data_IF_948518967624
#
_entry.id   IF_948518967624
#
_cell.length_a   1.000
_cell.length_b   1.000
_cell.length_c   1.000
_cell.angle_alpha   90.00
_cell.angle_beta   90.00
_cell.angle_gamma   90.00
#
_symmetry.space_group_name_H-M   'P 1'
#
loop_
_entity.id
_entity.type
_entity.pdbx_description
1 polymer ?
#
# COMPACT_ATOMS: atom_id res chain seq x y z
N UNK A 1 23.75 1.75 -12.52
CA UNK A 1 23.23 0.92 -13.47
C UNK A 1 21.21 1.40 -14.06
N UNK A 2 20.82 0.64 -13.09
CA UNK A 2 19.53 1.27 -13.21
C UNK A 2 18.96 2.24 -13.65
N UNK A 3 19.13 3.25 -12.87
CA UNK A 3 18.93 4.92 -13.29
C UNK A 3 19.75 5.46 -14.62
N UNK A 4 20.49 4.28 -14.89
CA UNK A 4 21.03 4.87 -16.61
C UNK A 4 20.25 4.14 -17.53
N UNK A 5 20.08 2.99 -16.99
CA UNK A 5 18.51 2.06 -18.37
C UNK A 5 17.36 3.35 -18.00
N UNK A 6 16.60 3.50 -17.22
CA UNK A 6 15.66 4.13 -17.02
C UNK A 6 16.05 5.83 -17.72
N UNK A 7 17.04 6.89 -17.72
CA UNK A 7 17.01 7.63 -18.25
C UNK A 7 17.13 7.27 -19.87
N UNK A 8 17.62 6.41 -20.35
CA UNK A 8 17.77 5.71 -21.72
C UNK A 8 16.06 5.46 -22.39
N UNK A 9 15.42 4.98 -21.45
CA UNK A 9 14.24 4.22 -21.57
C UNK A 9 13.33 5.38 -22.33
N UNK A 10 13.73 6.31 -21.18
CA UNK A 10 12.71 7.62 -20.88
C UNK A 10 12.95 9.01 -22.28
N UNK A 11 14.47 8.88 -22.60
CA UNK A 11 14.30 9.23 -23.94
C UNK A 11 14.30 8.84 -24.89
N UNK A 12 14.53 7.42 -25.15
CA UNK A 12 14.01 6.56 -26.42
C UNK A 12 12.22 6.59 -26.28
N UNK A 13 11.18 6.85 -25.26
CA UNK A 13 10.15 6.66 -24.94
C UNK A 13 9.48 8.17 -25.82
N UNK A 14 10.14 9.49 -26.19
CA UNK A 14 9.85 10.61 -26.94
C UNK A 14 9.85 10.09 -28.51
N UNK A 15 10.21 8.87 -29.06
CA UNK A 15 10.51 8.41 -30.41
C UNK A 15 9.00 7.43 -30.55
N UNK A 16 7.93 6.98 -29.86
CA UNK A 16 7.04 6.07 -29.71
C UNK A 16 5.76 7.12 -29.02
N UNK A 17 5.10 6.47 -29.42
CA UNK A 17 3.09 6.96 -29.16
C UNK A 17 3.00 6.20 -28.62
N UNK A 18 3.24 4.63 -28.69
CA UNK A 18 2.72 3.99 -27.79
C UNK A 18 3.70 2.80 -27.08
N UNK A 19 3.56 2.35 -25.47
CA UNK A 19 4.80 2.03 -25.39
C UNK A 19 4.56 0.42 -24.95
N UNK A 20 5.48 -0.52 -24.69
CA UNK A 20 5.31 -1.53 -24.53
C UNK A 20 6.10 -2.18 -23.48
N UNK A 21 6.12 -3.48 -23.29
CA UNK A 21 6.86 -4.06 -21.71
C UNK A 21 8.19 -3.75 -22.34
N UNK A 22 8.45 -4.17 -23.24
CA UNK A 22 10.40 -3.80 -23.66
C UNK A 22 10.55 -2.48 -23.43
N UNK A 23 9.42 -0.99 -23.59
CA UNK A 23 10.04 -0.12 -23.20
C UNK A 23 10.04 0.33 -21.85
N UNK A 24 9.97 -0.54 -20.99
CA UNK A 24 9.75 0.18 -19.57
C UNK A 24 11.48 -0.39 -19.24
N UNK A 25 12.01 -0.17 -17.96
CA UNK A 25 13.64 -0.05 -17.63
C UNK A 25 13.40 -1.38 -16.80
N UNK A 26 12.83 -2.67 -17.11
CA UNK A 26 12.85 -3.98 -16.57
C UNK A 26 14.22 -3.76 -15.42
N UNK A 27 13.73 -4.52 -13.95
CA UNK A 27 14.53 -4.76 -13.23
C UNK A 27 14.32 -6.85 -12.65
N UNK A 28 14.77 -6.73 -12.00
CA UNK A 28 14.54 -8.76 -11.37
C UNK A 28 15.61 -8.27 -9.89
N UNK A 29 15.26 -9.13 -9.33
CA UNK A 29 16.08 -9.80 -8.29
C UNK A 29 15.81 -11.08 -7.50
N UNK A 30 16.26 -11.69 -6.96
CA UNK A 30 16.19 -12.88 -5.85
C UNK A 30 16.25 -12.20 -4.31
N UNK A 31 15.24 -12.66 -3.52
CA UNK A 31 14.55 -12.83 -2.10
C UNK A 31 15.05 -13.78 -1.75
N UNK A 32 16.07 -13.85 -1.00
CA UNK A 32 16.99 -15.05 -0.33
C UNK A 32 16.39 -15.51 0.86
N UNK A 33 15.59 -14.42 1.37
CA UNK A 33 14.82 -14.18 3.03
C UNK A 33 13.28 -14.43 2.57
N UNK A 34 12.93 -15.03 1.24
CA UNK A 34 11.52 -15.26 0.81
C UNK A 34 11.04 -16.45 1.83
N UNK A 35 10.33 -16.76 2.81
CA UNK A 35 9.56 -17.82 3.73
C UNK A 35 9.04 -18.86 2.35
N UNK A 36 8.10 -18.34 1.37
CA UNK A 36 7.31 -18.95 0.73
C UNK A 36 7.86 -18.74 -1.27
N UNK A 37 8.28 -19.68 -1.70
CA UNK A 37 8.88 -19.57 -2.90
C UNK A 37 7.98 -18.88 -4.39
N UNK A 38 7.02 -18.77 -4.06
CA UNK A 38 6.27 -17.62 -5.29
C UNK A 38 6.55 -16.53 -5.20
N UNK A 39 7.02 -16.20 -4.10
CA UNK A 39 7.66 -14.81 -3.83
C UNK A 39 9.29 -14.58 -3.68
N UNK A 40 9.91 -15.92 -3.85
CA UNK A 40 11.02 -15.73 -4.44
C UNK A 40 11.63 -14.59 -5.40
N UNK A 41 11.40 -14.71 -6.39
CA UNK A 41 11.91 -13.92 -7.41
C UNK A 41 10.95 -12.84 -7.38
N UNK A 42 11.41 -11.51 -7.72
CA UNK A 42 10.49 -10.07 -8.36
C UNK A 42 10.97 -9.26 -9.45
N UNK A 43 9.99 -8.79 -9.98
CA UNK A 43 10.13 -8.03 -11.24
C UNK A 43 9.50 -6.79 -11.14
N UNK A 44 10.18 -5.85 -11.45
CA UNK A 44 9.71 -4.27 -11.33
C UNK A 44 10.01 -3.35 -12.59
N UNK A 45 9.61 -2.56 -12.63
CA UNK A 45 10.29 -0.97 -13.61
C UNK A 45 11.50 -0.44 -12.73
N UNK A 46 11.72 0.09 -12.92
CA UNK A 46 12.73 1.39 -12.52
C UNK A 46 11.80 2.76 -12.66
N UNK A 47 11.78 3.04 -11.31
CA UNK A 47 10.86 4.28 -11.03
C UNK A 47 9.53 4.35 -10.80
N UNK A 48 9.24 2.87 -10.90
CA UNK A 48 7.32 2.68 -10.41
C UNK A 48 7.48 1.49 -9.27
N UNK A 49 7.48 2.09 -8.47
CA UNK A 49 8.17 1.49 -7.31
C UNK A 49 6.90 0.09 -6.54
N UNK A 50 5.66 0.80 -6.49
CA UNK A 50 4.58 -0.56 -6.45
C UNK A 50 3.94 -1.01 -7.46
N UNK A 51 4.64 -1.19 -8.74
CA UNK A 51 4.40 -1.81 -9.51
C UNK A 51 5.71 -2.86 -10.09
N UNK A 52 5.03 -4.05 -8.60
CA UNK A 52 5.62 -5.16 -9.03
C UNK A 52 4.65 -6.47 -9.27
N UNK A 53 5.51 -7.65 -9.48
CA UNK A 53 5.40 -9.24 -9.69
C UNK A 53 6.67 -9.90 -9.32
N UNK A 54 5.84 -11.09 -8.31
CA UNK A 54 6.82 -12.32 -8.40
C UNK A 54 6.48 -13.47 -8.75
N UNK A 55 7.35 -14.25 -8.44
CA UNK A 55 7.41 -15.95 -8.85
C UNK A 55 8.36 -16.79 -8.22
N UNK A 56 8.10 -17.80 -8.54
CA UNK A 56 9.22 -19.24 -8.24
C UNK A 56 9.99 -19.22 -8.84
N UNK A 57 10.49 -18.47 -10.00
CA UNK A 57 11.71 -18.04 -10.85
C UNK A 57 12.14 -16.26 -11.72
N UNK A 58 12.78 -16.24 -11.93
CA UNK A 58 12.84 -15.01 -12.74
C UNK A 58 12.06 -14.50 -13.58
N UNK A 59 11.87 -15.69 -14.33
CA UNK A 59 10.97 -16.06 -15.84
C UNK A 59 9.32 -15.65 -15.72
N UNK A 60 9.00 -16.27 -14.03
CA UNK A 60 7.35 -16.36 -13.69
C UNK A 60 7.48 -15.40 -13.38
N UNK A 61 8.62 -14.33 -12.64
CA UNK A 61 7.88 -12.87 -12.07
C UNK A 61 8.06 -11.49 -13.19
N UNK A 62 8.84 -12.27 -14.41
CA UNK A 62 8.63 -11.13 -15.51
C UNK A 62 7.16 -11.61 -16.66
N UNK A 63 6.74 -12.58 -16.73
CA UNK A 63 5.61 -13.06 -17.30
C UNK A 63 4.25 -12.56 -16.17
N UNK A 64 4.34 -12.58 -14.79
CA UNK A 64 3.94 -11.87 -14.22
C UNK A 64 3.24 -10.45 -13.83
N UNK A 65 4.46 -9.98 -14.09
CA UNK A 65 4.90 -8.56 -14.28
C UNK A 65 4.59 -7.63 -15.84
N UNK A 66 4.54 -8.62 -16.58
CA UNK A 66 3.45 -8.41 -18.24
C UNK A 66 2.15 -9.02 -18.39
N UNK A 67 1.79 -9.37 -17.38
CA UNK A 67 0.67 -10.60 -17.06
C UNK A 67 -0.23 -8.37 -16.19
N UNK A 68 0.23 -8.09 -15.04
CA UNK A 68 -0.14 -6.83 -14.62
C UNK A 68 -0.01 -5.56 -15.11
N UNK A 69 1.28 -5.55 -16.45
CA UNK A 69 0.95 -4.81 -17.29
C UNK A 69 -0.26 -4.26 -18.26
N UNK A 70 -0.63 -5.55 -18.85
CA UNK A 70 -1.49 -5.70 -19.94
C UNK A 70 -3.13 -5.67 -19.31
N UNK A 71 -2.87 -5.78 -17.72
CA UNK A 71 -4.38 -5.75 -16.73
C UNK A 71 -4.54 -4.06 -16.32
N UNK A 72 -3.63 -3.54 -16.38
CA UNK A 72 -3.69 -1.86 -15.51
C UNK A 72 -3.83 -1.04 -16.21
N UNK A 73 -2.88 -1.72 -18.03
CA UNK A 73 -3.71 -0.87 -19.37
C UNK A 73 -4.77 -0.68 -19.48
N UNK A 74 -5.52 -1.26 -19.30
CA UNK A 74 -7.02 -1.38 -19.91
C UNK A 74 -8.09 0.07 -19.09
N UNK A 75 -7.35 0.24 -17.85
CA UNK A 75 -8.19 1.19 -16.72
C UNK A 75 -7.53 2.01 -16.51
N UNK A 76 -6.29 2.23 -16.86
CA UNK A 76 -5.10 3.59 -16.55
C UNK A 76 -4.44 3.94 -17.45
N UNK A 77 -3.93 4.63 -17.78
CA UNK A 77 -2.96 5.25 -18.81
C UNK A 77 -1.55 5.19 -17.95
N UNK A 78 -0.71 4.37 -19.27
CA UNK A 78 0.70 3.98 -18.56
C UNK A 78 1.61 5.16 -18.58
N UNK A 79 2.19 5.23 -17.23
CA UNK A 79 3.17 6.34 -17.07
C UNK A 79 4.18 6.29 -18.27
N UNK A 80 4.82 7.80 -18.39
CA UNK A 80 6.29 7.14 -19.50
C UNK A 80 7.16 6.68 -19.11
N UNK A 81 7.71 5.44 -20.01
CA UNK A 81 9.00 4.66 -19.69
C UNK A 81 10.39 5.51 -18.89
N UNK A 82 10.73 4.52 -17.43
CA UNK A 82 11.72 5.55 -17.70
C UNK A 82 11.22 6.46 -16.14
N UNK A 83 9.99 7.40 -16.47
CA UNK A 83 9.83 8.08 -15.83
C UNK A 83 9.71 7.82 -14.59
N UNK A 84 9.53 8.68 -13.00
CA UNK A 84 9.61 8.86 -11.45
C UNK A 84 7.48 8.77 -11.70
N UNK A 85 7.22 7.62 -11.37
CA UNK A 85 5.99 7.74 -10.95
C UNK A 85 5.56 7.61 -9.32
N UNK A 86 4.97 8.95 -8.65
CA UNK A 86 4.88 9.22 -7.39
C UNK A 86 4.16 8.05 -7.06
N UNK A 87 3.99 7.71 -5.75
CA UNK A 87 3.39 7.20 -4.86
C UNK A 87 2.12 8.02 -3.99
N UNK A 88 1.03 7.35 -4.63
CA UNK A 88 -0.21 7.77 -4.03
C UNK A 88 -0.64 7.20 -2.67
N UNK A 89 -0.66 7.75 -1.70
CA UNK A 89 -0.84 7.76 -0.36
C UNK A 89 -2.33 8.22 -0.61
N UNK A 90 -3.79 6.94 0.08
CA UNK A 90 -4.45 7.41 0.54
C UNK A 90 -4.41 8.64 1.62
N UNK A 91 -5.97 9.67 1.37
CA UNK A 91 -5.70 10.48 2.41
C UNK A 91 -5.81 9.71 4.00
N UNK A 92 -5.48 11.07 4.43
CA UNK A 92 -5.39 10.74 5.86
C UNK A 92 -6.56 12.26 6.61
N UNK A 93 -6.86 12.69 6.20
CA UNK A 93 -7.31 13.91 6.64
C UNK A 93 -8.44 13.81 7.37
N UNK A 94 -9.32 12.90 7.78
CA UNK A 94 -10.30 12.28 8.88
C UNK A 94 -9.67 12.11 9.81
N UNK A 95 -8.32 10.87 10.02
CA UNK A 95 -7.75 10.42 11.17
C UNK A 95 -6.86 11.74 11.59
N UNK A 96 -6.16 12.31 10.77
CA UNK A 96 -5.43 14.02 11.30
C UNK A 96 -6.64 14.69 12.51
N UNK A 97 -8.22 14.98 12.31
CA UNK A 97 -8.86 15.69 12.71
C UNK A 97 -8.76 14.99 14.08
N UNK A 98 -8.57 13.55 14.48
CA UNK A 98 -8.95 13.22 16.06
C UNK A 98 -7.38 12.41 16.09
N UNK A 99 -6.22 13.09 15.92
CA UNK A 99 -5.21 12.41 16.55
C UNK A 99 -4.94 12.14 17.55
N UNK A 100 -5.34 13.28 18.70
CA UNK A 100 -5.06 13.04 20.09
C UNK A 100 -5.84 11.45 20.32
N UNK A 101 -7.13 11.33 20.15
CA UNK A 101 -7.82 10.20 19.87
C UNK A 101 -6.92 8.84 19.54
N UNK A 102 -6.49 9.00 18.45
CA UNK A 102 -5.79 7.83 17.55
C UNK A 102 -4.68 7.60 18.45
N UNK A 103 -3.76 8.53 18.71
CA UNK A 103 -2.59 8.26 19.93
C UNK A 103 -2.99 7.04 20.94
N UNK A 104 -4.36 8.05 21.75
CA UNK A 104 -5.02 7.10 22.83
C UNK A 104 -5.24 6.13 22.47
N UNK A 105 -5.65 5.86 21.38
CA UNK A 105 -6.51 4.26 20.67
C UNK A 105 -5.58 3.58 20.51
N UNK A 106 -4.16 3.48 20.11
CA UNK A 106 -3.10 2.56 19.75
C UNK A 106 -2.42 2.09 20.47
N UNK A 107 -2.09 3.38 21.59
CA UNK A 107 -1.48 2.67 23.18
C UNK A 107 -2.12 2.04 23.71
N UNK A 108 -3.67 2.01 23.69
CA UNK A 108 -4.56 1.57 24.53
C UNK A 108 -5.09 0.01 24.01
N UNK A 109 -5.44 0.39 22.64
CA UNK A 109 -6.25 -1.26 22.20
C UNK A 109 -5.51 -1.93 21.31
N UNK A 110 -4.90 -1.27 20.43
CA UNK A 110 -3.70 -1.72 19.31
C UNK A 110 -2.67 -2.49 20.17
N UNK A 111 -1.94 -1.39 20.71
CA UNK A 111 -0.64 -1.88 22.07
C UNK A 111 0.87 -1.40 20.76
N UNK A 112 0.61 -0.28 20.00
CA UNK A 112 1.75 0.19 19.42
C UNK A 112 1.47 1.09 18.87
N UNK A 113 3.01 2.17 18.81
CA UNK A 113 3.04 3.82 18.67
C UNK A 113 2.41 4.07 17.48
N UNK A 114 1.57 4.42 17.43
CA UNK A 114 0.97 5.56 16.20
C UNK A 114 1.99 6.25 15.34
N UNK A 115 2.92 7.17 15.70
CA UNK A 115 3.77 7.58 15.04
C UNK A 115 4.70 6.04 14.33
N UNK A 116 5.01 4.73 14.44
CA UNK A 116 5.45 4.09 14.01
C UNK A 116 5.23 3.39 12.87
N UNK A 117 3.77 3.78 12.30
CA UNK A 117 3.03 3.64 11.25
C UNK A 117 2.10 4.42 10.73
N UNK A 118 1.94 4.06 9.24
CA UNK A 118 1.02 4.90 8.46
C UNK A 118 -0.12 4.26 8.56
N UNK A 119 -1.08 5.42 8.93
CA UNK A 119 -2.42 5.21 9.20
C UNK A 119 -3.25 6.14 8.41
N UNK A 120 -4.09 5.14 7.29
CA UNK A 120 -4.96 6.75 6.54
C UNK A 120 -6.72 6.40 6.86
N UNK A 121 -7.24 7.39 5.90
CA UNK A 121 -8.97 7.50 6.27
C UNK A 121 -9.55 6.20 5.97
N UNK A 122 -8.62 5.09 5.39
CA UNK A 122 -9.64 3.73 4.79
C UNK A 122 -8.93 2.68 5.72
N UNK A 123 -7.83 2.87 6.80
CA UNK A 123 -7.65 2.07 7.61
C UNK A 123 -8.25 1.41 8.46
N UNK A 124 -8.69 0.07 8.94
CA UNK A 124 -9.30 -0.81 9.91
C UNK A 124 -8.28 -1.29 10.93
N UNK A 125 -9.43 -2.24 11.45
CA UNK A 125 -9.07 -2.86 12.90
C UNK A 125 -8.71 -3.83 11.85
N UNK A 126 -8.42 -4.09 10.81
CA UNK A 126 -8.27 -5.86 10.22
C UNK A 126 -6.90 -5.66 9.85
N UNK A 127 -6.30 -4.45 10.01
CA UNK A 127 -4.64 -3.97 9.40
C UNK A 127 -4.24 -4.37 10.26
N UNK A 128 -4.42 -4.92 11.41
CA UNK A 128 -3.46 -4.98 12.54
C UNK A 128 -3.55 -6.77 12.84
N UNK A 129 -4.15 -7.30 12.66
CA UNK A 129 -3.99 -8.70 12.75
C UNK A 129 -4.74 -9.12 14.29
N UNK A 130 -5.78 -8.25 14.62
CA UNK A 130 -6.02 -8.54 16.07
C UNK A 130 -7.14 -9.31 15.78
N UNK A 131 -7.65 -9.90 16.91
CA UNK A 131 -8.89 -10.32 16.91
C UNK A 131 -10.22 -9.34 17.38
N UNK A 132 -10.61 -9.65 16.32
CA UNK A 132 -12.23 -8.36 16.19
C UNK A 132 -13.13 -8.52 17.27
N UNK A 133 -13.48 -9.59 17.87
CA UNK A 133 -14.67 -10.31 18.98
C UNK A 133 -13.68 -9.21 20.45
N UNK A 134 -12.75 -9.72 20.88
CA UNK A 134 -11.96 -8.96 21.43
C UNK A 134 -11.55 -7.67 21.42
N UNK A 135 -10.73 -7.26 20.65
CA UNK A 135 -10.52 -5.69 19.78
C UNK A 135 -12.21 -4.69 20.26
N UNK A 136 -13.14 -5.66 19.90
CA UNK A 136 -14.84 -4.50 19.60
C UNK A 136 -14.92 -4.42 21.19
N UNK A 137 -14.64 -5.68 22.06
CA UNK A 137 -15.42 -5.81 23.53
C UNK A 137 -14.44 -5.23 24.01
N UNK A 138 -12.89 -4.85 23.95
CA UNK A 138 -11.95 -3.76 24.55
C UNK A 138 -12.53 -2.28 24.09
N UNK A 139 -12.98 -2.10 23.22
CA UNK A 139 -13.08 -0.96 22.77
C UNK A 139 -14.07 0.21 23.08
N UNK A 140 -15.49 -0.92 23.52
CA UNK A 140 -16.87 -1.02 24.74
C UNK A 140 -16.46 -0.87 25.85
N UNK A 141 -14.85 -1.55 26.77
CA UNK A 141 -14.74 -1.50 27.97
C UNK A 141 -14.13 0.18 28.07
N UNK A 142 -13.66 0.40 27.32
CA UNK A 142 -12.37 1.41 27.06
C UNK A 142 -12.96 3.17 27.37
N UNK A 143 -13.92 3.12 25.37
CA UNK A 143 -14.96 4.52 25.18
C UNK A 143 -16.17 3.76 25.31
N UNK A 144 -16.51 2.78 25.53
CA UNK A 144 -18.42 2.78 25.88
C UNK A 144 -18.96 2.57 24.72
N UNK A 145 -17.85 2.95 23.24
CA UNK A 145 -18.73 2.38 21.72
C UNK A 145 -18.63 1.40 21.45
N UNK A 146 -19.91 1.04 20.65
CA UNK A 146 -19.47 -0.51 19.74
C UNK A 146 -19.23 0.09 18.34
N UNK A 147 -18.60 -0.15 17.72
CA UNK A 147 -17.75 -0.20 16.37
C UNK A 147 -18.98 -0.41 15.60
N UNK A 148 -18.75 0.40 14.37
CA UNK A 148 -19.97 -0.11 13.11
C UNK A 148 -19.01 -1.05 12.10
N UNK A 149 -20.22 -1.70 11.45
CA UNK A 149 -19.61 -2.77 10.53
C UNK A 149 -17.92 -2.75 9.80
N UNK A 150 -17.81 -1.85 9.03
CA UNK A 150 -16.69 -1.55 8.55
C UNK A 150 -15.26 -1.76 9.36
N UNK A 151 -15.13 -1.31 10.63
CA UNK A 151 -14.36 -1.10 11.38
C UNK A 151 -13.31 -0.20 11.14
N UNK A 152 -13.41 0.99 10.53
CA UNK A 152 -12.57 2.00 10.15
C UNK A 152 -12.69 2.75 11.35
N UNK A 153 -11.22 3.39 11.51
CA UNK A 153 -10.42 3.45 12.57
C UNK A 153 -11.50 5.39 12.62
N UNK A 154 -10.57 5.84 11.26
CA UNK A 154 -11.45 7.18 11.08
C UNK A 154 -12.92 6.93 11.79
N UNK A 155 -13.82 6.37 11.28
CA UNK A 155 -15.05 6.44 12.43
C UNK A 155 -15.30 6.09 13.72
N UNK A 156 -14.39 4.91 14.27
CA UNK A 156 -14.30 5.06 15.42
C UNK A 156 -14.03 6.09 16.42
N UNK A 157 -12.77 6.70 15.38
CA UNK A 157 -12.63 7.88 16.16
C UNK A 157 -13.58 8.91 16.75
N UNK A 158 -14.47 9.07 15.24
CA UNK A 158 -15.51 10.34 15.71
C UNK A 158 -16.27 9.59 16.25
N UNK A 159 -16.54 8.52 16.37
CA UNK A 159 -17.98 7.89 17.60
C UNK A 159 -17.41 8.14 18.90
N UNK A 160 -15.80 8.92 18.80
CA UNK A 160 -15.19 7.85 20.59
C UNK A 160 -15.19 9.62 21.15
N UNK A 161 -15.32 10.63 20.13
CA UNK A 161 -15.27 12.15 19.92
C UNK A 161 -16.36 12.90 20.21
N UNK A 162 -17.38 12.06 19.55
CA UNK A 162 -18.94 12.33 19.84
C UNK A 162 -19.69 11.87 21.26
N UNK A 163 -19.22 10.83 21.85
CA UNK A 163 -19.27 10.39 23.32
C UNK A 163 -18.86 11.17 24.31
N UNK A 164 -17.31 12.14 23.89
CA UNK A 164 -16.77 12.89 24.98
C UNK A 164 -17.39 13.88 25.01
N UNK A 165 -18.51 14.47 23.57
CA UNK A 165 -18.80 15.66 23.79
C UNK A 165 -20.38 15.70 24.41
N UNK A 166 -20.98 14.19 24.98
CA UNK A 166 -22.29 14.27 24.96
C UNK A 166 -22.10 13.91 26.68
#
# INVERSE_FOLDING_TARGET
>A
MKQIKAKIKYLLSFFKSEWDFEDYPLETWENLSAEQEDIRFGASFTNWTLFVAHGDSVSNAIENLKKNLIEYRKENQLPRPGSIVPIQYTESNKIEIYEEIAIDFFNTIIGINYFDCFISDMSSLSDFELDNEETIEKIKTEYGIVPEEDLLLADIFEQISNKASA
#
